data_IF_025437435600
#
_entry.id   IF_025437435600
#
_cell.length_a   1.000
_cell.length_b   1.000
_cell.length_c   1.000
_cell.angle_alpha   90.00
_cell.angle_beta   90.00
_cell.angle_gamma   90.00
#
_symmetry.space_group_name_H-M   'P 1'
#
loop_
_entity.id
_entity.type
_entity.pdbx_description
1 polymer ?
#
# COMPACT_ATOMS: atom_id res chain seq x y z
N UNK A 1 8.50 19.42 0.21
CA UNK A 1 9.00 19.99 -1.57
C UNK A 1 9.81 21.59 -1.18
N UNK A 2 10.39 21.36 -2.17
CA UNK A 2 11.09 22.87 -1.58
C UNK A 2 10.68 23.96 -2.44
N UNK A 3 10.65 25.74 -2.19
CA UNK A 3 9.61 26.22 -3.08
C UNK A 3 10.43 25.77 -4.34
N UNK A 4 11.64 25.71 -5.00
CA UNK A 4 11.89 25.13 -6.59
C UNK A 4 11.55 24.19 -7.41
N UNK A 5 10.44 23.53 -6.55
CA UNK A 5 10.24 22.27 -6.81
C UNK A 5 11.05 20.62 -6.31
N UNK A 6 12.14 20.80 -5.59
CA UNK A 6 13.45 19.83 -5.43
C UNK A 6 12.29 18.77 -4.01
N UNK A 7 12.36 17.69 -4.20
CA UNK A 7 12.68 16.87 -2.65
C UNK A 7 13.30 17.40 -1.76
N UNK A 8 13.67 17.59 -0.53
CA UNK A 8 14.38 18.27 0.65
C UNK A 8 14.82 16.71 1.41
N UNK A 9 15.18 16.88 2.45
CA UNK A 9 15.74 15.53 3.20
C UNK A 9 14.65 14.85 3.08
N UNK A 10 14.95 13.53 3.27
CA UNK A 10 13.91 12.16 3.18
C UNK A 10 14.32 11.38 4.47
N UNK A 11 13.65 10.38 4.94
CA UNK A 11 13.46 9.64 5.81
C UNK A 11 13.06 8.38 5.45
N UNK A 12 14.17 7.23 6.02
CA UNK A 12 13.96 5.41 6.07
C UNK A 12 12.64 5.47 6.54
N UNK A 13 11.72 5.21 6.38
CA UNK A 13 10.46 4.92 7.46
C UNK A 13 10.81 2.75 7.42
N UNK A 14 10.97 2.73 6.47
CA UNK A 14 11.44 1.06 6.47
C UNK A 14 12.25 0.56 5.48
N UNK A 15 13.19 -0.29 5.72
CA UNK A 15 14.26 -1.30 5.06
C UNK A 15 14.14 -2.60 4.86
N UNK A 16 13.34 -3.24 3.39
CA UNK A 16 13.59 -4.32 3.43
C UNK A 16 14.76 -5.52 3.28
N UNK A 17 16.16 -5.04 3.56
CA UNK A 17 17.14 -5.61 3.02
C UNK A 17 17.17 -6.04 1.89
N UNK A 18 17.46 -7.48 2.12
CA UNK A 18 17.36 -8.15 0.94
C UNK A 18 15.97 -8.54 0.19
N UNK A 19 14.99 -8.26 0.66
CA UNK A 19 13.69 -8.86 0.45
C UNK A 19 13.61 -7.54 -0.74
N UNK A 20 12.72 -7.78 -1.87
CA UNK A 20 12.23 -6.87 -2.63
C UNK A 20 11.14 -5.93 -1.74
N UNK A 21 11.07 -4.72 -1.65
CA UNK A 21 10.57 -3.45 -0.91
C UNK A 21 9.13 -3.39 -1.51
N UNK A 22 8.14 -2.15 -1.24
CA UNK A 22 7.48 -1.73 -1.59
C UNK A 22 6.94 -1.79 -3.47
N UNK A 23 5.97 -2.06 -4.20
CA UNK A 23 5.71 -1.27 -5.32
C UNK A 23 4.80 -0.14 -5.02
N UNK A 24 3.70 -0.10 -5.22
CA UNK A 24 2.23 0.95 -4.92
C UNK A 24 1.99 0.90 -3.20
N UNK A 25 0.81 1.97 -2.75
CA UNK A 25 0.91 2.06 -1.30
C UNK A 25 0.05 2.93 -1.83
N UNK A 26 -0.82 2.57 -0.27
CA UNK A 26 -1.79 3.73 0.11
C UNK A 26 -2.15 4.16 1.58
N UNK A 27 -2.53 5.20 1.47
CA UNK A 27 -3.14 5.93 3.52
C UNK A 27 -4.41 5.68 3.67
N UNK A 28 -4.90 4.80 4.71
CA UNK A 28 -5.82 4.94 5.83
C UNK A 28 -5.87 6.09 6.16
N UNK A 29 -7.51 6.36 6.30
CA UNK A 29 -7.72 8.05 6.93
C UNK A 29 -7.53 8.15 8.28
N UNK A 30 -6.45 7.26 8.46
CA UNK A 30 -5.81 7.36 10.40
C UNK A 30 -4.34 7.57 9.75
N UNK A 31 -3.92 7.37 8.65
CA UNK A 31 -2.48 7.35 8.11
C UNK A 31 -1.95 6.39 8.50
N UNK A 32 -2.01 5.30 8.38
CA UNK A 32 -1.74 4.09 8.38
C UNK A 32 -1.46 3.75 7.09
N UNK A 33 -0.51 2.87 6.55
CA UNK A 33 0.12 2.92 5.05
C UNK A 33 0.22 1.41 5.09
N UNK A 34 -0.74 1.23 4.09
CA UNK A 34 -0.91 0.09 3.23
C UNK A 34 -0.24 -0.30 2.15
N UNK A 35 0.82 -1.03 2.00
CA UNK A 35 1.63 -1.32 0.65
C UNK A 35 1.64 -3.06 0.47
N UNK A 36 1.79 -3.03 -0.78
CA UNK A 36 1.74 -4.10 -1.93
C UNK A 36 3.70 -4.61 -1.94
N UNK A 37 4.00 -5.69 -1.67
CA UNK A 37 5.67 -5.70 -1.31
C UNK A 37 6.11 -7.19 -1.72
N UNK A 38 7.23 -7.35 -2.11
CA UNK A 38 7.70 -8.83 -1.74
C UNK A 38 6.99 -9.62 -3.12
N UNK A 39 7.84 -11.03 -3.45
CA UNK A 39 7.41 -11.65 -4.77
C UNK A 39 7.90 -13.11 -4.38
N UNK A 40 7.43 -14.32 -4.84
CA UNK A 40 7.97 -15.69 -4.66
C UNK A 40 9.16 -15.98 -4.76
N UNK A 41 9.78 -14.97 -5.39
CA UNK A 41 11.27 -15.11 -5.64
C UNK A 41 11.92 -14.25 -4.59
N UNK A 42 11.24 -13.65 -3.27
CA UNK A 42 12.15 -12.89 -2.93
C UNK A 42 12.05 -12.58 -1.27
N UNK A 43 12.87 -12.60 -0.09
CA UNK A 43 12.08 -12.24 1.32
C UNK A 43 10.86 -13.18 1.75
N UNK A 44 9.47 -12.73 2.02
CA UNK A 44 8.68 -14.15 3.02
C UNK A 44 7.48 -14.21 1.96
N UNK A 45 7.86 -13.81 0.50
CA UNK A 45 6.99 -14.01 -0.46
C UNK A 45 6.12 -12.61 -0.35
N UNK A 46 4.84 -12.55 -1.88
CA UNK A 46 4.17 -11.57 -1.98
C UNK A 46 3.21 -11.56 -0.61
N UNK A 47 3.11 -9.92 -0.40
CA UNK A 47 3.00 -9.72 0.86
C UNK A 47 1.63 -8.06 0.74
N UNK A 48 0.97 -8.04 1.93
CA UNK A 48 0.63 -6.77 1.65
C UNK A 48 1.06 -6.63 3.24
N UNK A 49 1.41 -5.04 3.58
CA UNK A 49 2.07 -5.16 4.65
C UNK A 49 1.43 -3.57 5.53
N UNK A 50 0.63 -3.54 6.48
CA UNK A 50 0.37 -2.15 7.09
C UNK A 50 1.58 -1.68 7.94
N UNK A 51 2.13 -0.58 7.90
CA UNK A 51 2.65 0.31 8.82
C UNK A 51 2.32 1.66 9.54
N UNK A 52 2.87 1.81 10.71
CA UNK A 52 2.22 2.84 11.34
C UNK A 52 2.96 4.01 10.63
N UNK A 53 2.70 5.30 10.78
CA UNK A 53 3.35 6.68 9.44
C UNK A 53 4.79 6.45 10.30
N UNK A 54 5.18 5.61 11.36
CA UNK A 54 6.34 5.93 11.74
C UNK A 54 7.61 4.74 10.99
N UNK A 55 6.78 4.26 9.98
CA UNK A 55 7.38 2.94 9.44
C UNK A 55 7.91 2.12 9.82
N UNK A 56 6.93 1.41 11.23
CA UNK A 56 6.88 0.62 12.09
C UNK A 56 5.86 -0.56 11.53
N UNK A 57 6.06 -2.13 10.67
CA UNK A 57 5.10 -2.93 10.65
C UNK A 57 4.17 -2.93 12.21
N UNK A 58 2.83 -3.08 11.58
CA UNK A 58 2.03 -3.63 12.89
C UNK A 58 1.42 -5.18 12.32
N UNK A 59 1.05 -5.26 11.07
CA UNK A 59 0.66 -6.27 10.06
C UNK A 59 1.43 -6.79 8.97
N UNK A 60 1.46 -8.11 8.63
CA UNK A 60 1.52 -8.45 7.16
C UNK A 60 0.95 -9.37 6.98
N UNK A 61 -0.07 -9.61 5.77
CA UNK A 61 -1.12 -9.90 5.31
C UNK A 61 -0.80 -11.10 3.65
N UNK A 62 -0.23 -12.36 4.04
CA UNK A 62 0.17 -12.98 2.48
C UNK A 62 -0.93 -12.85 0.73
N UNK A 63 -0.31 -12.28 0.53
CA UNK A 63 -0.75 -11.84 -1.13
C UNK A 63 -1.76 -13.09 -1.61
N UNK A 64 -2.79 -12.98 -2.05
CA UNK A 64 -3.48 -14.26 -2.96
C UNK A 64 -2.48 -14.57 -4.16
N UNK A 65 -2.02 -13.78 -5.08
CA UNK A 65 -1.23 -13.60 -5.99
C UNK A 65 0.26 -13.39 -6.23
N UNK A 66 1.24 -13.43 -7.03
CA UNK A 66 2.13 -12.97 -6.91
C UNK A 66 2.79 -11.40 -7.24
N UNK A 67 3.82 -10.97 -7.06
CA UNK A 67 4.20 -9.68 -7.33
C UNK A 67 3.43 -8.71 -7.45
N UNK A 68 2.63 -8.79 -6.05
CA UNK A 68 1.54 -7.64 -5.63
C UNK A 68 2.11 -6.10 -6.21
N UNK A 69 1.13 -5.51 -7.23
CA UNK A 69 1.70 -4.22 -7.74
C UNK A 69 1.21 -2.84 -6.90
N UNK A 70 0.15 -2.68 -6.90
CA UNK A 70 -0.28 -1.46 -6.08
C UNK A 70 -1.82 -2.00 -5.32
N UNK A 71 -2.19 -0.68 -4.54
CA UNK A 71 -3.52 -0.66 -3.77
C UNK A 71 -3.97 0.51 -3.56
N UNK A 72 -5.58 0.70 -3.73
CA UNK A 72 -5.96 1.59 -2.80
C UNK A 72 -7.69 1.48 -2.43
N UNK A 73 -8.36 2.51 -1.43
CA UNK A 73 -9.66 2.11 -1.05
C UNK A 73 -10.59 2.73 -2.17
N UNK A 74 -11.68 2.52 -1.96
CA UNK A 74 -12.49 2.35 -2.94
C UNK A 74 -13.72 2.17 -2.38
N UNK A 75 -14.84 1.96 -3.18
CA UNK A 75 -16.19 2.05 -3.24
C UNK A 75 -16.91 2.86 -2.11
N UNK A 76 -18.17 3.41 -2.07
CA UNK A 76 -19.08 4.32 -1.54
C UNK A 76 -18.79 4.96 -0.50
N UNK A 77 -17.88 4.43 0.17
CA UNK A 77 -17.51 3.93 1.66
C UNK A 77 -15.96 4.55 2.00
N UNK A 78 -15.30 4.18 1.04
CA UNK A 78 -14.18 3.81 0.79
C UNK A 78 -13.24 3.25 2.26
N UNK A 79 -14.05 1.88 2.22
CA UNK A 79 -14.05 0.59 3.07
C UNK A 79 -13.20 -0.42 1.97
N UNK A 80 -13.32 -0.36 0.92
CA UNK A 80 -13.05 -1.19 0.08
C UNK A 80 -11.38 -1.20 -0.33
N UNK A 81 -10.87 -2.43 -0.01
CA UNK A 81 -9.52 -1.87 -0.59
C UNK A 81 -9.37 -2.83 -2.06
N UNK A 82 -8.51 -2.20 -2.70
CA UNK A 82 -8.75 -3.00 -4.22
C UNK A 82 -7.37 -2.83 -4.42
N UNK A 83 -6.68 -3.96 -5.08
CA UNK A 83 -4.96 -4.71 -5.21
C UNK A 83 -4.71 -5.13 -6.61
N UNK A 84 -3.84 -4.49 -7.14
CA UNK A 84 -3.24 -5.17 -8.31
C UNK A 84 -2.53 -6.21 -8.26
N UNK A 85 -1.98 -6.86 -9.36
CA UNK A 85 -0.94 -7.49 -9.57
C UNK A 85 -0.62 -7.84 -10.85
N UNK A 86 0.96 -7.98 -10.92
CA UNK A 86 1.76 -8.49 -12.06
C UNK A 86 0.96 -9.06 -13.39
N UNK A 87 0.13 -10.31 -12.67
CA UNK A 87 -0.46 -11.08 -13.43
C UNK A 87 -1.89 -10.67 -14.68
N UNK A 88 -2.48 -9.13 -13.75
CA UNK A 88 -3.65 -8.52 -14.58
C UNK A 88 -4.16 -8.48 -13.78
N UNK A 89 -4.41 -9.09 -12.51
CA UNK A 89 -5.60 -9.44 -11.98
C UNK A 89 -6.17 -8.36 -10.79
N UNK A 90 -7.11 -7.56 -10.33
CA UNK A 90 -7.77 -6.93 -9.39
C UNK A 90 -8.37 -7.98 -8.46
N UNK A 91 -7.75 -7.92 -7.41
CA UNK A 91 -9.02 -8.53 -5.97
C UNK A 91 -9.16 -7.18 -5.10
N UNK A 92 -10.65 -7.17 -4.67
CA UNK A 92 -10.95 -6.55 -3.67
C UNK A 92 -11.10 -6.78 -2.18
N UNK A 93 -10.75 -6.40 -1.11
CA UNK A 93 -11.03 -6.93 -0.05
C UNK A 93 -12.01 -5.70 1.17
N UNK A 94 -12.55 -6.56 1.15
CA UNK A 94 -13.59 -5.48 2.24
C UNK A 94 -13.21 -5.93 3.76
N UNK A 95 -14.07 -5.25 4.35
CA UNK A 95 -14.05 -5.54 6.04
C UNK A 95 -12.51 -5.26 6.53
N UNK A 96 -11.44 -4.25 5.80
CA UNK A 96 -10.17 -4.25 6.46
C UNK A 96 -9.61 -3.75 7.83
N UNK A 97 -10.83 -3.07 8.29
CA UNK A 97 -11.11 -2.26 9.81
C UNK A 97 -10.72 -0.98 9.31
N UNK A 98 -10.16 -0.58 7.96
CA UNK A 98 -9.65 0.98 7.53
C UNK A 98 -11.04 1.86 7.04
N UNK A 99 -10.74 2.70 7.16
CA UNK A 99 -11.13 3.70 5.64
C UNK A 99 -10.05 4.43 5.03
N UNK A 100 -10.18 4.29 3.61
CA UNK A 100 -9.20 5.09 2.95
C UNK A 100 -9.79 6.67 2.79
N UNK A 101 -8.70 7.24 1.60
CA UNK A 101 -8.57 8.48 1.34
C UNK A 101 -8.46 8.35 -0.42
N UNK A 102 -9.67 9.06 -0.58
CA UNK A 102 -9.08 9.32 -2.61
C UNK A 102 -8.58 10.65 -2.71
N UNK A 103 -7.71 11.14 -2.92
CA UNK A 103 -7.10 11.99 -3.78
C UNK A 103 -7.61 12.39 -4.93
N UNK A 104 -7.99 11.91 -5.86
CA UNK A 104 -8.93 12.14 -7.00
C UNK A 104 -9.63 11.08 -7.50
N UNK A 105 -11.05 11.09 -8.26
CA UNK A 105 -12.27 12.55 -8.17
C UNK A 105 -12.67 12.71 -6.59
N UNK A 106 -12.21 13.81 -5.74
CA UNK A 106 -12.95 14.35 -4.93
C UNK A 106 -14.75 13.65 -4.53
N UNK A 107 -15.01 13.49 -5.30
CA UNK A 107 -16.46 12.70 -5.22
C UNK A 107 -16.50 11.72 -5.95
N UNK A 108 -17.46 10.74 -5.65
CA UNK A 108 -18.35 9.59 -6.64
C UNK A 108 -19.14 10.44 -7.26
N UNK A 109 -19.76 10.10 -8.67
CA UNK A 109 -20.78 10.86 -8.83
C UNK A 109 -21.92 10.20 -8.39
#
# INVERSE_FOLDING_TARGET
VNDDGTLGDHQVLHDFGQGRGIDGMTLTSSGTILATAGSSNSGPGPMLYEFEPSGRVVRTHPAPADNPTNCTYGGSSLDTLFVTFAGGEVYRVDDTGHTGHLAYPQRPF
#
